data_IF_414950552954
#
_entry.id   IF_414950552954
#
_cell.length_a   1.000
_cell.length_b   1.000
_cell.length_c   1.000
_cell.angle_alpha   90.00
_cell.angle_beta   90.00
_cell.angle_gamma   90.00
#
_symmetry.space_group_name_H-M   'P 1'
#
loop_
_entity.id
_entity.type
_entity.pdbx_description
1 polymer ?
#
# COMPACT_ATOMS: atom_id res chain seq x y z
N UNK A 1 -19.62 6.67 -2.36
CA UNK A 1 -18.29 6.56 -1.90
C UNK A 1 -17.44 8.04 -2.04
N UNK A 2 -17.70 8.39 -1.74
CA UNK A 2 -17.10 9.79 -1.28
C UNK A 2 -15.22 10.04 -0.70
N UNK A 3 -14.76 8.95 -1.01
CA UNK A 3 -13.00 8.62 -0.86
C UNK A 3 -12.16 8.80 -1.62
N UNK A 4 -11.47 10.33 -1.34
CA UNK A 4 -9.81 10.27 -2.30
C UNK A 4 -8.77 9.34 -1.78
N UNK A 5 -7.86 8.70 -2.27
CA UNK A 5 -7.08 8.08 -2.08
C UNK A 5 -5.39 8.44 -3.12
N UNK A 6 -5.07 8.89 -2.26
CA UNK A 6 -3.49 9.55 -2.53
C UNK A 6 -1.89 8.67 -2.39
N UNK A 7 -1.56 8.40 -3.52
CA UNK A 7 -0.46 7.96 -3.54
C UNK A 7 0.81 8.05 -3.74
N UNK A 8 2.08 8.01 -3.27
CA UNK A 8 3.32 8.63 -3.71
C UNK A 8 4.02 7.66 -5.13
N UNK A 9 3.34 7.00 -5.41
CA UNK A 9 4.10 6.04 -6.78
C UNK A 9 4.15 4.42 -6.54
N UNK A 10 4.30 4.13 -4.84
CA UNK A 10 4.26 2.92 -4.68
C UNK A 10 3.45 2.67 -3.05
N UNK A 11 3.15 3.21 -2.83
CA UNK A 11 2.25 3.04 -1.59
C UNK A 11 1.38 4.13 -1.32
N UNK A 12 0.12 3.64 -0.46
CA UNK A 12 -1.24 4.81 -0.44
C UNK A 12 -0.50 5.26 0.77
N UNK A 13 -0.47 6.45 0.99
CA UNK A 13 0.19 7.95 1.76
C UNK A 13 -1.05 8.73 2.37
N UNK A 14 -2.25 8.56 1.89
CA UNK A 14 -3.27 9.60 2.62
C UNK A 14 -4.99 8.71 1.92
N UNK A 15 -5.78 9.46 3.06
CA UNK A 15 -7.43 9.30 2.54
C UNK A 15 -7.95 10.14 3.04
N UNK A 16 -8.58 10.59 1.98
CA UNK A 16 -9.52 11.91 2.62
C UNK A 16 -11.27 11.75 1.69
N UNK A 17 -11.54 12.55 3.13
CA UNK A 17 -13.63 12.44 1.93
C UNK A 17 -13.77 13.80 1.74
N UNK A 18 -13.58 13.72 -0.06
CA UNK A 18 -13.43 14.85 -0.74
C UNK A 18 -15.01 15.61 -0.65
N UNK A 19 -15.70 15.15 -0.23
CA UNK A 19 -16.87 15.92 -0.22
C UNK A 19 -17.25 16.67 0.78
N UNK A 20 -16.76 16.39 2.29
CA UNK A 20 -16.74 16.97 3.29
C UNK A 20 -15.59 17.94 3.69
N UNK A 21 -14.53 17.39 2.68
CA UNK A 21 -13.05 17.99 2.92
C UNK A 21 -12.38 17.95 1.47
N UNK A 22 -12.88 19.28 1.08
CA UNK A 22 -12.55 19.26 -0.75
C UNK A 22 -11.36 19.97 -0.30
N UNK A 23 -10.97 20.53 0.50
CA UNK A 23 -9.67 21.21 0.55
C UNK A 23 -8.43 19.84 1.37
N UNK A 24 -8.55 18.98 1.19
CA UNK A 24 -7.81 17.78 1.62
C UNK A 24 -7.36 18.01 3.29
N UNK A 25 -7.80 19.21 4.18
CA UNK A 25 -6.47 19.38 5.35
C UNK A 25 -6.55 17.99 6.22
N UNK A 26 -7.53 17.53 6.09
CA UNK A 26 -8.00 16.37 7.14
C UNK A 26 -7.56 14.96 6.79
N UNK A 27 -6.24 14.54 7.03
CA UNK A 27 -5.83 12.94 6.59
C UNK A 27 -6.77 12.36 7.39
N UNK A 28 -7.28 11.23 6.70
CA UNK A 28 -8.41 10.48 7.39
C UNK A 28 -7.56 8.99 7.51
N UNK A 29 -5.93 8.60 7.99
CA UNK A 29 -5.21 7.92 7.95
C UNK A 29 -5.19 6.40 7.26
N UNK A 30 -4.37 5.77 7.47
CA UNK A 30 -4.40 4.15 6.91
C UNK A 30 -5.03 3.42 7.21
N UNK A 31 -4.98 3.35 8.86
CA UNK A 31 -5.57 2.44 10.03
C UNK A 31 -7.19 2.30 9.65
N UNK A 32 -8.16 3.26 8.99
CA UNK A 32 -9.45 2.72 8.56
C UNK A 32 -9.69 1.32 8.09
N UNK A 33 -10.30 0.48 8.80
CA UNK A 33 -11.02 -0.64 8.40
C UNK A 33 -12.52 -0.17 7.40
N UNK A 34 -12.15 0.67 6.59
CA UNK A 34 -13.34 1.14 5.79
C UNK A 34 -12.70 1.81 4.70
N UNK A 35 -11.40 1.49 4.22
CA UNK A 35 -10.99 1.73 2.68
C UNK A 35 -11.97 0.29 1.73
N UNK A 36 -13.14 0.68 0.93
CA UNK A 36 -13.66 0.30 0.81
C UNK A 36 -12.83 -0.74 -0.33
N UNK A 37 -12.88 -2.56 0.12
CA UNK A 37 -11.67 -3.02 -0.58
C UNK A 37 -11.17 -3.12 -2.06
N UNK A 38 -11.71 -2.21 -2.59
CA UNK A 38 -11.45 -2.16 -4.13
C UNK A 38 -11.05 -0.72 -4.47
N UNK A 39 -10.98 0.03 -3.92
CA UNK A 39 -9.81 1.52 -3.53
C UNK A 39 -8.43 0.95 -2.81
N UNK A 40 -8.39 0.45 -2.06
CA UNK A 40 -7.29 -0.35 -1.87
C UNK A 40 -6.55 -1.32 -2.93
N UNK A 41 -7.54 -2.30 -3.23
CA UNK A 41 -6.84 -2.83 -4.26
C UNK A 41 -6.70 -2.28 -5.58
N UNK A 42 -6.94 -1.33 -5.94
CA UNK A 42 -6.90 -0.03 -6.99
C UNK A 42 -5.29 0.27 -6.99
N UNK A 43 -5.21 0.62 -5.31
CA UNK A 43 -3.90 1.20 -4.98
C UNK A 43 -2.88 0.52 -5.28
N UNK A 44 -3.00 -1.26 -4.43
CA UNK A 44 -1.92 -2.26 -4.29
C UNK A 44 -1.57 -2.47 -6.10
N UNK A 45 -3.00 -2.75 -7.41
CA UNK A 45 -2.25 -3.09 -8.69
C UNK A 45 -1.69 -2.01 -8.92
N UNK A 46 -1.96 -0.21 -8.93
CA UNK A 46 -0.79 0.45 -9.74
C UNK A 46 0.62 0.76 -8.94
N UNK A 47 0.94 0.27 -8.16
CA UNK A 47 1.68 0.17 -6.93
C UNK A 47 2.68 -0.64 -7.29
N UNK A 48 2.23 -2.12 -8.07
CA UNK A 48 2.75 -3.19 -8.73
C UNK A 48 3.15 -3.11 -9.83
N UNK A 49 1.87 -2.31 -10.92
CA UNK A 49 2.67 -1.93 -12.25
C UNK A 49 4.04 -1.13 -12.29
N UNK A 50 3.89 -0.08 -11.53
CA UNK A 50 5.06 0.58 -10.94
C UNK A 50 6.24 0.17 -10.91
N UNK A 51 6.32 -0.46 -10.27
CA UNK A 51 7.36 -1.60 -9.85
C UNK A 51 7.79 -2.28 -10.74
N UNK A 52 6.97 -2.86 -11.65
CA UNK A 52 7.31 -3.77 -13.04
C UNK A 52 8.00 -2.80 -14.11
N UNK A 53 7.80 -1.60 -14.46
CA UNK A 53 7.99 -0.64 -15.37
C UNK A 53 9.79 -0.27 -14.66
N UNK A 54 9.77 0.36 -13.23
CA UNK A 54 11.01 0.46 -12.52
C UNK A 54 12.19 -0.69 -12.65
N UNK A 55 11.53 -1.95 -12.55
CA UNK A 55 12.38 -3.22 -12.82
C UNK A 55 12.85 -3.06 -10.88
N UNK A 56 12.19 -3.19 -10.37
CA UNK A 56 12.13 -2.75 -8.52
C UNK A 56 10.89 -3.76 -7.98
N UNK A 57 11.20 -4.83 -8.33
CA UNK A 57 10.52 -5.85 -7.52
C UNK A 57 10.95 -6.31 -6.59
N UNK A 58 10.92 -5.65 -5.71
CA UNK A 58 11.18 -6.32 -3.87
C UNK A 58 10.61 -7.24 -3.48
N UNK A 59 10.86 -8.19 -3.59
CA UNK A 59 10.28 -9.92 -3.35
C UNK A 59 11.21 -10.07 -2.09
N UNK A 60 10.38 -9.69 -0.77
CA UNK A 60 11.26 -9.68 0.48
C UNK A 60 11.06 -11.38 0.97
N UNK A 61 11.74 -11.58 0.65
CA UNK A 61 11.29 -13.65 0.71
C UNK A 61 11.54 -13.48 2.42
N UNK A 62 10.66 -14.26 2.72
CA UNK A 62 11.00 -14.53 4.05
C UNK A 62 11.79 -15.37 4.93
N UNK A 63 12.62 -15.08 6.17
CA UNK A 63 13.80 -15.12 6.57
C UNK A 63 13.84 -16.79 6.50
N UNK A 64 14.89 -17.45 5.47
CA UNK A 64 15.55 -18.58 5.73
C UNK A 64 15.62 -18.38 6.86
N UNK A 65 15.59 -19.48 7.89
CA UNK A 65 16.37 -20.05 9.20
C UNK A 65 17.24 -21.10 8.43
N UNK A 66 18.52 -20.77 8.45
CA UNK A 66 19.85 -21.24 8.43
C UNK A 66 19.65 -22.89 9.25
N UNK A 67 19.10 -24.25 9.28
CA UNK A 67 19.22 -24.90 9.71
C UNK A 67 20.60 -25.72 9.82
N UNK A 68 21.44 -25.19 10.89
CA UNK A 68 22.70 -25.00 11.12
C UNK A 68 23.08 -26.65 11.97
N UNK A 69 22.95 -27.87 10.57
CA UNK A 69 23.18 -28.94 10.77
C UNK A 69 24.58 -29.16 11.72
N UNK A 70 24.67 -29.48 13.09
CA UNK A 70 25.49 -30.18 13.47
C UNK A 70 25.33 -31.30 13.19
N UNK A 71 26.35 -32.03 12.61
CA UNK A 71 27.28 -33.30 12.41
C UNK A 71 27.64 -34.31 13.70
N UNK A 72 27.34 -34.68 14.94
CA UNK A 72 27.46 -35.52 16.10
C UNK A 72 27.94 -36.30 15.27
#
# INVERSE_FOLDING_TARGET
>A
DSTLLQFDGNRLTARYNYVRDPMLQHNLGLDSGTAPGLELLKGIIQSYMQRMIDNNLIYRAPPQKNKMTRRG
#
